data_IF_116042070511
#
_entry.id   IF_116042070511
#
_cell.length_a   1.000
_cell.length_b   1.000
_cell.length_c   1.000
_cell.angle_alpha   90.00
_cell.angle_beta   90.00
_cell.angle_gamma   90.00
#
_symmetry.space_group_name_H-M   'P 1'
#
loop_
_entity.id
_entity.type
_entity.pdbx_description
1 polymer ?
#
# COMPACT_ATOMS: atom_id res chain seq x y z
N UNK A 1 25.12 2.31 -38.02
CA UNK A 1 25.85 3.77 -38.25
C UNK A 1 26.11 4.29 -36.53
N UNK A 2 27.16 4.03 -36.13
CA UNK A 2 27.43 3.73 -35.24
C UNK A 2 27.16 5.21 -34.12
N UNK A 3 26.07 4.50 -32.79
CA UNK A 3 25.96 5.44 -31.90
C UNK A 3 27.23 5.47 -30.92
N UNK A 4 28.06 6.60 -31.06
CA UNK A 4 28.54 6.55 -29.99
C UNK A 4 28.47 6.81 -28.45
N UNK A 5 28.83 5.98 -27.69
CA UNK A 5 28.35 6.85 -25.97
C UNK A 5 28.55 8.24 -25.61
N UNK A 6 27.90 9.51 -25.99
CA UNK A 6 28.62 10.52 -25.41
C UNK A 6 28.76 10.19 -23.91
N UNK A 7 30.03 10.40 -23.02
CA UNK A 7 30.67 9.99 -21.90
C UNK A 7 29.68 12.16 -21.19
N UNK A 8 28.96 11.88 -20.77
CA UNK A 8 28.25 13.63 -19.86
C UNK A 8 29.72 13.60 -19.20
N UNK A 9 29.74 14.94 -19.17
CA UNK A 9 31.27 15.66 -18.87
C UNK A 9 30.75 16.07 -17.51
N UNK A 10 32.05 15.62 -16.47
CA UNK A 10 31.77 14.97 -15.17
C UNK A 10 31.48 16.75 -14.55
N UNK A 11 30.36 17.24 -13.90
CA UNK A 11 30.08 18.24 -13.14
C UNK A 11 30.40 18.24 -11.73
N UNK A 12 30.97 19.47 -11.58
CA UNK A 12 31.95 19.88 -10.71
C UNK A 12 30.88 18.90 -9.32
N UNK A 13 29.61 19.07 -9.32
CA UNK A 13 28.73 18.63 -8.04
C UNK A 13 28.83 17.30 -7.84
N UNK A 14 29.26 16.22 -9.24
CA UNK A 14 29.76 14.61 -9.02
C UNK A 14 31.02 14.36 -8.18
N UNK A 15 31.97 15.02 -8.94
CA UNK A 15 33.34 15.41 -8.38
C UNK A 15 33.90 15.56 -7.39
N UNK A 16 32.52 16.68 -6.88
CA UNK A 16 32.67 16.79 -4.85
C UNK A 16 31.99 15.89 -4.16
N UNK A 17 30.82 14.82 -4.88
CA UNK A 17 29.88 14.19 -4.45
C UNK A 17 30.93 12.83 -4.12
N UNK A 18 31.45 12.76 -5.24
CA UNK A 18 32.48 10.98 -5.43
C UNK A 18 34.14 11.31 -4.55
N UNK A 19 34.62 12.68 -4.97
CA UNK A 19 35.84 12.65 -4.41
C UNK A 19 35.25 13.22 -2.64
N UNK A 20 34.34 13.76 -2.42
CA UNK A 20 34.16 14.23 -0.83
C UNK A 20 33.96 12.91 0.08
N UNK A 21 33.02 11.71 -0.78
CA UNK A 21 33.01 10.87 -0.06
C UNK A 21 34.11 9.70 0.24
N UNK A 22 35.27 9.45 -0.20
CA UNK A 22 36.61 9.31 -0.77
C UNK A 22 36.94 10.02 0.86
N UNK A 23 36.82 11.81 0.63
CA UNK A 23 37.85 12.18 1.69
C UNK A 23 37.31 12.42 2.95
N UNK A 24 36.28 12.20 2.81
CA UNK A 24 35.52 12.13 4.24
C UNK A 24 35.32 10.72 4.88
N UNK A 25 35.81 9.22 4.34
CA UNK A 25 35.88 7.96 4.64
C UNK A 25 35.15 6.89 4.58
N UNK A 26 34.07 7.42 3.41
CA UNK A 26 33.29 6.27 3.09
C UNK A 26 33.87 5.97 1.93
N UNK A 27 34.80 4.82 1.91
CA UNK A 27 35.70 3.94 1.44
C UNK A 27 35.00 2.14 1.40
N UNK A 28 34.93 1.52 0.38
CA UNK A 28 34.17 0.72 0.25
C UNK A 28 34.40 -0.39 1.48
N UNK A 29 35.87 -0.48 2.13
CA UNK A 29 36.44 -1.50 3.09
C UNK A 29 35.34 -1.13 4.52
N UNK A 30 34.62 0.33 4.27
CA UNK A 30 34.49 0.88 5.65
C UNK A 30 32.50 0.69 5.39
N UNK A 31 32.45 0.56 4.14
CA UNK A 31 30.73 0.05 3.63
C UNK A 31 30.36 -1.00 3.95
N UNK A 32 31.71 -1.69 3.74
CA UNK A 32 31.78 -3.69 3.94
C UNK A 32 31.89 -3.60 5.43
N UNK A 33 32.14 -2.94 6.03
CA UNK A 33 32.43 -3.08 7.69
C UNK A 33 31.89 -2.14 8.35
N UNK A 34 30.02 -1.80 7.40
CA UNK A 34 29.23 -1.04 8.20
C UNK A 34 28.41 -2.06 9.44
N UNK A 35 28.42 -1.90 10.58
CA UNK A 35 28.35 -3.13 11.42
C UNK A 35 26.79 -2.81 11.26
N UNK A 36 26.02 -4.00 11.36
CA UNK A 36 24.49 -4.38 10.82
C UNK A 36 24.32 -3.32 11.84
N UNK A 37 22.82 -2.99 11.70
CA UNK A 37 22.39 -1.96 12.64
C UNK A 37 22.28 -2.24 13.66
N UNK A 38 22.46 -1.36 14.63
CA UNK A 38 23.03 -1.24 16.34
C UNK A 38 21.32 -1.96 16.86
N UNK A 39 20.14 -1.29 16.04
CA UNK A 39 19.10 -1.84 16.60
C UNK A 39 18.54 -3.43 15.52
N UNK A 40 18.12 -4.76 16.38
CA UNK A 40 17.20 -5.28 15.31
C UNK A 40 15.99 -5.36 14.81
N UNK A 41 15.80 -5.24 13.51
CA UNK A 41 14.49 -5.19 12.99
C UNK A 41 13.54 -5.76 13.80
N UNK A 42 12.77 -4.94 14.34
CA UNK A 42 11.34 -5.32 15.19
C UNK A 42 10.22 -5.76 14.50
N UNK A 43 10.03 -5.06 13.00
CA UNK A 43 8.62 -5.32 12.05
C UNK A 43 8.69 -6.17 11.42
N UNK A 44 7.60 -6.90 11.91
CA UNK A 44 6.81 -8.72 11.22
C UNK A 44 6.05 -8.37 10.48
N UNK A 45 5.24 -7.26 10.74
CA UNK A 45 4.22 -6.66 9.53
C UNK A 45 4.12 -5.39 9.17
N UNK A 46 3.69 -4.94 7.74
CA UNK A 46 3.27 -3.57 7.48
C UNK A 46 2.02 -3.46 7.00
N UNK A 47 0.96 -1.86 7.43
CA UNK A 47 0.17 -2.00 6.74
C UNK A 47 0.62 -0.88 6.06
N UNK A 48 -0.06 -0.51 4.56
CA UNK A 48 0.58 0.53 4.21
C UNK A 48 -0.55 1.40 3.57
N UNK A 49 -1.08 2.21 4.02
CA UNK A 49 -2.16 3.04 3.62
C UNK A 49 -2.09 3.79 2.55
N UNK A 50 -2.33 3.55 1.28
CA UNK A 50 -2.31 4.24 0.12
C UNK A 50 -3.49 5.61 -0.04
N UNK A 51 -3.09 6.76 0.06
CA UNK A 51 -4.02 7.50 -0.09
C UNK A 51 -3.69 8.26 -1.92
N UNK A 52 -4.61 7.39 -2.86
CA UNK A 52 -4.52 8.10 -3.95
C UNK A 52 -4.75 9.57 -4.01
N UNK A 53 -4.68 9.54 -4.72
CA UNK A 53 -4.84 11.38 -5.73
C UNK A 53 -3.17 11.74 -4.90
N UNK A 54 -2.88 11.65 -3.90
CA UNK A 54 -1.95 12.62 -2.67
C UNK A 54 -2.46 13.62 -1.80
N UNK A 55 -2.64 13.48 -0.80
CA UNK A 55 -2.77 14.54 0.30
C UNK A 55 -1.88 15.68 0.17
N UNK A 56 -2.59 16.31 0.05
CA UNK A 56 -1.75 17.46 -0.22
C UNK A 56 -1.06 18.10 1.64
N UNK A 57 0.83 18.00 1.56
CA UNK A 57 1.91 18.13 2.31
C UNK A 57 2.01 19.01 3.41
N UNK A 58 0.92 20.73 2.35
CA UNK A 58 0.82 22.03 3.08
C UNK A 58 -0.29 21.77 3.81
N UNK A 59 -1.18 20.83 2.96
CA UNK A 59 -3.02 21.25 4.11
C UNK A 59 -3.25 19.84 5.00
N UNK A 60 -1.69 19.46 5.40
CA UNK A 60 -1.66 18.12 5.93
C UNK A 60 -0.89 18.56 7.28
N UNK A 61 0.64 17.79 7.42
CA UNK A 61 1.68 17.79 8.25
C UNK A 61 3.15 18.73 8.27
N UNK A 62 2.72 19.70 6.81
CA UNK A 62 3.90 20.73 6.96
C UNK A 62 3.16 22.12 6.22
N UNK A 63 2.49 22.77 7.34
CA UNK A 63 1.32 23.96 6.59
C UNK A 63 2.02 25.10 6.39
N UNK A 64 3.36 25.20 6.48
CA UNK A 64 4.28 26.89 6.40
C UNK A 64 3.40 28.01 6.67
N UNK A 65 3.04 28.33 8.05
CA UNK A 65 2.17 29.03 8.44
C UNK A 65 2.65 30.15 8.05
N UNK A 66 3.59 30.53 8.36
CA UNK A 66 4.36 31.61 7.70
C UNK A 66 4.93 32.12 6.47
N UNK A 67 4.52 31.28 5.12
CA UNK A 67 4.84 31.62 3.69
C UNK A 67 3.60 32.44 3.60
N UNK A 68 3.72 33.03 2.40
CA UNK A 68 2.89 34.03 1.86
C UNK A 68 1.74 33.60 1.15
N UNK A 69 0.53 34.26 1.41
CA UNK A 69 -0.90 34.19 1.12
C UNK A 69 -0.92 33.56 -0.41
N UNK A 70 -1.94 32.41 -0.13
CA UNK A 70 -1.42 31.56 -1.86
C UNK A 70 -0.56 30.48 -1.62
N UNK A 71 0.06 30.92 -0.62
CA UNK A 71 1.23 29.70 -0.88
C UNK A 71 1.20 28.55 0.57
N UNK A 72 0.86 29.15 1.47
CA UNK A 72 0.34 28.59 2.70
C UNK A 72 -0.85 27.87 2.67
N UNK A 73 -1.17 26.47 3.77
CA UNK A 73 -2.35 26.06 4.05
C UNK A 73 -3.26 27.03 4.08
N UNK A 74 -4.56 27.04 3.66
CA UNK A 74 -5.96 27.63 4.16
C UNK A 74 -6.29 27.27 5.75
N UNK A 75 -5.70 26.59 6.66
CA UNK A 75 -5.92 25.79 7.72
C UNK A 75 -5.07 26.84 8.45
N UNK A 76 -5.34 26.40 9.82
CA UNK A 76 -4.28 26.68 11.33
C UNK A 76 -3.86 25.50 11.36
N UNK A 77 -2.63 25.77 12.27
CA UNK A 77 -1.99 24.48 12.84
C UNK A 77 -2.29 24.13 14.59
N UNK A 78 -2.21 23.30 14.42
CA UNK A 78 -2.84 22.82 16.08
C UNK A 78 -1.44 22.53 16.85
N UNK A 79 -1.08 22.39 18.13
CA UNK A 79 0.00 21.63 18.90
C UNK A 79 -0.13 20.40 19.18
N UNK A 80 0.96 19.15 18.78
CA UNK A 80 0.70 18.02 19.21
C UNK A 80 0.93 17.27 20.65
N UNK A 81 0.93 16.45 20.50
CA UNK A 81 1.44 15.68 21.70
C UNK A 81 2.98 15.47 22.03
N UNK A 82 3.90 16.50 20.86
CA UNK A 82 5.70 16.24 20.86
C UNK A 82 5.17 17.77 20.50
N UNK A 83 6.31 18.54 21.44
CA UNK A 83 6.62 19.87 21.50
C UNK A 83 7.38 19.83 20.22
N UNK A 84 7.20 21.38 19.51
CA UNK A 84 7.62 22.27 18.66
C UNK A 84 7.11 21.12 16.94
N UNK A 85 6.40 19.94 16.84
CA UNK A 85 5.17 19.68 15.89
C UNK A 85 4.19 20.17 15.88
N UNK A 86 4.16 20.52 15.01
CA UNK A 86 2.44 20.93 14.64
C UNK A 86 2.00 20.66 13.08
N UNK A 87 0.75 20.31 13.30
CA UNK A 87 0.02 19.81 12.44
C UNK A 87 -1.18 20.22 12.21
N UNK A 88 -2.35 20.42 10.95
CA UNK A 88 -3.42 20.84 10.25
C UNK A 88 -4.50 20.35 11.61
N UNK A 89 -4.84 21.74 11.88
CA UNK A 89 -6.13 22.08 13.21
C UNK A 89 -7.65 20.92 12.72
N UNK A 90 -7.61 20.52 11.48
CA UNK A 90 -8.45 19.13 11.23
C UNK A 90 -8.09 17.85 11.49
N UNK A 91 -7.16 17.93 12.31
CA UNK A 91 -6.36 16.60 12.84
C UNK A 91 -6.12 16.29 14.32
N UNK A 92 -7.25 16.96 15.19
CA UNK A 92 -7.00 17.15 16.69
C UNK A 92 -7.10 15.67 17.46
N UNK A 93 -7.58 14.56 17.04
CA UNK A 93 -7.25 13.30 17.30
C UNK A 93 -6.01 12.81 17.13
N UNK A 94 -5.50 12.79 15.92
CA UNK A 94 -3.98 12.43 15.49
C UNK A 94 -2.79 13.51 16.17
N UNK A 95 -2.89 14.58 16.42
CA UNK A 95 -2.30 15.00 16.94
C UNK A 95 -1.78 14.37 18.58
N UNK A 96 -2.32 13.67 18.84
CA UNK A 96 -1.99 13.18 20.25
C UNK A 96 -1.48 11.45 20.09
N UNK A 97 -0.93 11.31 18.46
CA UNK A 97 -0.43 10.23 18.69
C UNK A 97 0.81 10.59 17.59
N UNK A 98 1.33 11.91 17.63
CA UNK A 98 2.50 11.95 16.72
C UNK A 98 3.80 11.80 17.39
N UNK A 99 3.91 11.31 18.56
CA UNK A 99 5.10 10.20 19.57
C UNK A 99 4.85 8.82 19.17
N UNK A 100 3.67 8.23 18.29
CA UNK A 100 4.11 7.39 18.10
C UNK A 100 4.27 7.31 16.59
N UNK A 101 4.71 8.77 15.57
CA UNK A 101 4.48 8.44 14.18
C UNK A 101 6.23 9.08 13.74
N UNK A 102 6.71 9.09 12.37
CA UNK A 102 7.55 9.65 11.90
C UNK A 102 6.75 10.53 11.01
N UNK A 103 7.26 11.95 10.62
CA UNK A 103 6.90 12.42 9.94
C UNK A 103 7.66 12.57 8.95
N UNK A 104 7.98 12.26 7.68
CA UNK A 104 9.11 12.44 6.31
C UNK A 104 8.39 13.38 5.94
N UNK A 105 9.20 14.48 6.06
CA UNK A 105 8.70 16.12 4.79
C UNK A 105 9.87 15.98 3.57
N UNK A 106 11.08 15.50 3.51
CA UNK A 106 11.74 14.94 2.29
C UNK A 106 11.52 14.15 1.40
N UNK A 107 10.06 13.72 0.95
CA UNK A 107 9.87 12.61 0.16
C UNK A 107 9.62 13.67 -0.91
N UNK A 108 10.27 13.97 -2.61
CA UNK A 108 9.58 14.55 -3.51
C UNK A 108 10.06 13.57 -4.68
N UNK A 109 9.30 13.96 -5.89
CA UNK A 109 9.46 13.37 -7.53
C UNK A 109 9.53 14.18 -7.91
N UNK A 110 9.91 14.44 -9.38
CA UNK A 110 9.69 15.37 -10.47
C UNK A 110 8.36 14.88 -11.50
N UNK A 111 7.34 13.77 -11.19
CA UNK A 111 6.57 12.93 -11.90
C UNK A 111 5.10 14.33 -12.14
N UNK A 112 4.68 14.43 -12.97
CA UNK A 112 3.87 14.97 -13.27
C UNK A 112 2.45 14.69 -13.50
N UNK A 113 2.40 13.44 -14.15
CA UNK A 113 0.81 12.45 -14.43
C UNK A 113 0.70 11.69 -13.13
N UNK A 114 -0.70 11.37 -12.78
CA UNK A 114 -0.74 10.98 -11.39
C UNK A 114 -0.30 9.04 -11.58
N UNK A 115 -0.56 8.66 -13.12
CA UNK A 115 -0.08 7.53 -13.05
C UNK A 115 1.35 6.90 -13.24
N UNK A 116 2.74 7.93 -13.27
CA UNK A 116 3.96 8.06 -13.13
C UNK A 116 4.22 7.69 -11.62
N UNK A 117 3.66 9.03 -10.83
CA UNK A 117 3.64 8.98 -9.31
C UNK A 117 3.09 8.25 -8.19
N UNK A 118 2.09 7.78 -8.94
CA UNK A 118 1.55 6.70 -8.61
C UNK A 118 2.50 5.32 -8.02
N UNK A 119 3.06 4.86 -9.26
CA UNK A 119 3.78 3.97 -9.40
C UNK A 119 5.02 4.42 -8.69
N UNK A 120 5.70 5.46 -8.98
CA UNK A 120 6.93 5.47 -8.20
C UNK A 120 6.35 5.40 -6.59
N UNK A 121 5.21 5.73 -6.22
CA UNK A 121 4.83 5.81 -4.84
C UNK A 121 5.15 4.11 -4.23
N UNK A 122 4.43 3.81 -5.19
CA UNK A 122 3.87 2.23 -5.07
C UNK A 122 5.02 1.50 -5.09
N UNK A 123 6.33 1.59 -5.60
CA UNK A 123 7.45 0.78 -5.82
C UNK A 123 8.64 1.48 -5.39
N UNK A 124 8.57 2.58 -5.06
CA UNK A 124 9.97 3.34 -4.66
C UNK A 124 10.88 3.85 -5.87
N UNK A 125 10.60 3.13 -7.39
CA UNK A 125 11.31 2.85 -8.25
C UNK A 125 10.59 4.27 -9.53
N UNK A 126 12.07 5.04 -9.78
CA UNK A 126 11.54 6.29 -11.05
C UNK A 126 10.96 5.16 -12.43
N UNK A 127 9.53 5.67 -12.78
CA UNK A 127 9.49 5.02 -13.88
C UNK A 127 9.90 5.49 -14.82
N UNK A 128 9.64 4.43 -15.70
CA UNK A 128 10.71 5.00 -16.98
C UNK A 128 9.99 5.76 -18.33
N UNK A 129 8.79 6.49 -18.14
CA UNK A 129 8.07 7.62 -18.18
C UNK A 129 7.23 7.93 -18.00
N UNK A 130 6.88 9.48 -17.93
CA UNK A 130 5.97 10.43 -16.90
C UNK A 130 4.72 10.80 -18.23
N UNK A 131 3.81 9.48 -18.36
CA UNK A 131 3.28 9.34 -18.95
C UNK A 131 1.89 8.82 -18.29
N UNK A 132 0.65 9.42 -18.71
CA UNK A 132 -0.88 9.01 -17.95
C UNK A 132 -0.94 7.68 -18.65
N UNK A 133 -0.74 7.17 -19.44
CA UNK A 133 -0.32 6.36 -20.12
C UNK A 133 0.29 5.02 -19.83
N UNK A 134 0.86 4.97 -18.88
CA UNK A 134 1.49 3.88 -18.46
C UNK A 134 0.75 2.77 -18.09
N UNK A 135 1.11 2.13 -18.36
CA UNK A 135 0.73 0.47 -18.06
C UNK A 135 1.57 -0.60 -17.82
N UNK A 136 0.44 -1.43 -16.80
CA UNK A 136 1.33 -2.40 -15.90
C UNK A 136 2.16 -3.63 -17.08
N UNK A 137 3.73 -3.80 -16.71
CA UNK A 137 3.93 -4.35 -17.38
C UNK A 137 5.04 -5.45 -16.49
N UNK A 138 5.71 -6.49 -17.27
CA UNK A 138 6.90 -7.76 -16.56
C UNK A 138 8.09 -6.78 -16.72
N UNK A 139 8.05 -5.44 -17.09
CA UNK A 139 9.43 -4.69 -17.08
C UNK A 139 9.82 -4.18 -16.10
N UNK A 140 8.54 -3.67 -15.34
CA UNK A 140 8.25 -2.73 -14.44
C UNK A 140 8.44 -3.05 -12.94
N UNK A 141 9.17 -2.63 -11.90
CA UNK A 141 8.81 -2.95 -10.28
C UNK A 141 7.97 -3.31 -9.31
N UNK A 142 7.73 -4.24 -8.87
CA UNK A 142 6.93 -4.60 -8.19
C UNK A 142 6.11 -4.04 -7.12
N UNK A 143 5.50 -4.78 -7.10
CA UNK A 143 4.91 -3.83 -5.06
C UNK A 143 5.96 -4.22 -4.07
N UNK A 144 5.64 -3.68 -3.23
CA UNK A 144 6.76 -3.73 -1.88
C UNK A 144 6.24 -5.34 -1.54
N UNK A 145 4.91 -5.08 -1.20
CA UNK A 145 4.22 -6.66 -0.45
C UNK A 145 4.80 -7.65 -1.16
N UNK A 146 4.48 -7.81 -3.08
CA UNK A 146 4.94 -8.70 -3.78
C UNK A 146 6.41 -8.98 -3.81
N UNK A 147 7.31 -8.34 -2.76
CA UNK A 147 8.49 -8.23 -3.13
C UNK A 147 8.65 -9.04 -2.06
N UNK A 148 7.82 -8.88 -0.61
CA UNK A 148 8.05 -9.33 0.38
C UNK A 148 7.84 -10.56 0.66
N UNK A 149 6.58 -11.55 -0.26
CA UNK A 149 6.40 -12.73 -0.78
C UNK A 149 7.48 -13.23 -1.55
N UNK A 150 7.91 -12.99 -2.34
CA UNK A 150 9.14 -13.10 -3.03
C UNK A 150 10.40 -13.74 -1.66
N UNK A 151 10.40 -12.50 -0.85
CA UNK A 151 12.13 -12.81 -0.18
C UNK A 151 11.68 -13.55 1.05
N UNK A 152 10.65 -13.62 1.75
CA UNK A 152 10.20 -13.70 2.78
C UNK A 152 8.57 -14.05 3.12
N UNK A 153 8.22 -15.37 2.27
CA UNK A 153 6.70 -15.70 2.17
C UNK A 153 6.36 -16.02 3.58
N UNK A 154 5.05 -16.09 4.26
CA UNK A 154 4.32 -16.80 5.39
C UNK A 154 4.48 -18.17 5.01
N UNK A 155 4.82 -18.88 5.88
CA UNK A 155 4.61 -20.43 6.40
C UNK A 155 3.43 -20.84 7.61
N UNK A 156 2.75 -20.03 7.69
CA UNK A 156 2.01 -19.93 8.73
C UNK A 156 0.22 -19.91 8.35
N UNK A 157 0.00 -20.46 6.98
CA UNK A 157 -1.23 -20.57 6.43
C UNK A 157 -1.88 -18.93 5.88
N UNK A 158 -1.01 -17.92 6.10
CA UNK A 158 -1.66 -16.57 5.86
C UNK A 158 -1.53 -16.66 4.37
N UNK A 159 -1.80 -15.17 3.51
CA UNK A 159 -1.21 -14.79 2.73
C UNK A 159 0.06 -13.79 3.26
N UNK A 160 0.78 -13.75 2.08
CA UNK A 160 1.61 -12.85 2.63
C UNK A 160 1.56 -11.42 2.36
N UNK A 161 0.91 -11.36 1.46
CA UNK A 161 0.35 -9.71 0.94
C UNK A 161 -1.08 -9.79 0.31
N UNK A 162 -1.75 -9.17 1.18
CA UNK A 162 -3.19 -8.70 0.93
C UNK A 162 -3.65 -7.29 0.51
N UNK A 163 -4.56 -6.93 -0.66
CA UNK A 163 -5.03 -5.70 -0.81
C UNK A 163 -5.81 -5.61 -1.16
N UNK A 164 -6.56 -4.16 -1.10
CA UNK A 164 -7.50 -4.05 -1.07
C UNK A 164 -8.24 -2.74 -1.07
N UNK A 165 -9.54 -2.20 -1.01
CA UNK A 165 -10.58 -2.79 -1.87
C UNK A 165 -10.35 -2.22 -3.15
N UNK A 166 -9.46 -1.19 -3.64
CA UNK A 166 -9.66 -0.78 -4.99
C UNK A 166 -7.97 -1.21 -5.91
N UNK A 167 -8.64 -1.48 -7.07
CA UNK A 167 -7.48 -0.92 -7.40
C UNK A 167 -7.66 0.14 -8.45
N UNK A 168 -6.59 0.59 -8.07
CA UNK A 168 -6.22 2.69 -8.39
C UNK A 168 -6.48 2.89 -9.81
N UNK A 169 -6.68 3.74 -10.60
CA UNK A 169 -6.58 3.95 -11.95
C UNK A 169 -6.83 5.56 -11.77
N UNK A 170 -6.04 6.13 -12.98
CA UNK A 170 -6.29 7.62 -13.54
C UNK A 170 -6.61 7.18 -15.11
N UNK A 171 -7.89 7.12 -15.25
CA UNK A 171 -8.25 6.62 -17.10
C UNK A 171 -8.03 4.90 -17.33
N UNK A 172 -7.02 4.68 -16.44
CA UNK A 172 -6.22 3.43 -16.55
C UNK A 172 -5.72 2.93 -15.47
N UNK A 173 -5.52 1.37 -14.92
CA UNK A 173 -4.88 1.03 -14.34
C UNK A 173 -3.33 1.40 -13.44
N UNK A 174 -3.02 2.03 -13.02
CA UNK A 174 -1.90 2.62 -12.41
C UNK A 174 -0.72 1.09 -12.35
N UNK A 175 0.14 1.34 -12.76
CA UNK A 175 1.28 0.17 -12.11
C UNK A 175 1.62 -0.02 -10.98
N UNK A 176 2.46 -0.84 -10.57
CA UNK A 176 3.06 -1.09 -9.27
C UNK A 176 1.97 -1.66 -7.94
N UNK A 177 0.93 -2.05 -8.37
CA UNK A 177 -0.09 -3.02 -8.02
C UNK A 177 0.27 -4.27 -7.66
N UNK A 178 1.19 -5.08 -8.37
CA UNK A 178 1.64 -6.79 -8.83
C UNK A 178 2.73 -7.16 -8.55
N UNK A 179 3.06 -7.98 -8.91
CA UNK A 179 4.48 -8.61 -8.57
C UNK A 179 5.43 -8.88 -10.07
N UNK A 180 4.68 -7.71 -11.42
CA UNK A 180 5.50 -7.65 -12.21
C UNK A 180 6.24 -8.56 -12.65
N UNK A 181 8.18 -8.27 -12.44
CA UNK A 181 8.86 -9.27 -13.40
C UNK A 181 9.04 -10.75 -12.09
N UNK A 182 8.44 -10.43 -10.92
CA UNK A 182 8.64 -11.25 -9.79
C UNK A 182 7.21 -12.64 -10.39
N UNK A 183 6.73 -12.18 -11.14
CA UNK A 183 5.60 -13.08 -11.78
C UNK A 183 4.27 -13.08 -10.72
N UNK A 184 3.24 -13.71 -11.20
CA UNK A 184 1.57 -13.67 -10.88
C UNK A 184 1.44 -14.97 -9.40
N UNK A 185 2.82 -15.69 -9.14
CA UNK A 185 2.32 -16.37 -7.63
C UNK A 185 3.28 -15.17 -6.58
N UNK A 186 3.39 -14.20 -6.69
CA UNK A 186 3.71 -13.46 -5.79
C UNK A 186 2.62 -12.29 -6.03
N UNK A 187 1.44 -12.08 -6.69
CA UNK A 187 0.39 -11.59 -6.60
C UNK A 187 -0.04 -11.18 -5.68
N UNK A 188 -0.75 -9.97 -4.73
CA UNK A 188 -1.33 -9.81 -3.60
C UNK A 188 -2.55 -10.98 -3.88
N UNK A 189 -3.17 -11.43 -2.73
CA UNK A 189 -4.90 -11.74 -2.49
C UNK A 189 -5.39 -10.35 -2.73
N UNK A 190 -5.84 -10.27 -3.39
CA UNK A 190 -6.50 -8.86 -4.16
C UNK A 190 -8.36 -9.44 -3.98
N UNK A 191 -8.69 -8.45 -3.49
CA UNK A 191 -10.52 -8.38 -3.32
C UNK A 191 -11.01 -7.35 -3.27
N UNK A 192 -11.93 -6.91 -4.12
CA UNK A 192 -12.93 -5.44 -4.14
C UNK A 192 -13.62 -5.59 -3.19
N UNK A 193 -14.37 -6.24 -2.59
CA UNK A 193 -15.71 -6.31 -1.85
C UNK A 193 -15.57 -5.21 -0.50
N UNK A 194 -16.03 -4.32 -0.66
CA UNK A 194 -16.28 -3.52 0.78
C UNK A 194 -16.20 -4.25 2.01
N UNK A 195 -15.17 -3.48 2.79
CA UNK A 195 -15.31 -4.33 4.78
C UNK A 195 -17.07 -3.84 5.11
N UNK A 196 -17.12 -2.25 4.79
CA UNK A 196 -18.25 -2.35 5.69
C UNK A 196 -19.69 -2.50 4.81
N UNK A 197 -20.15 -3.36 4.26
CA UNK A 197 -21.26 -3.96 3.51
C UNK A 197 -21.49 -5.32 4.88
N UNK A 198 -22.79 -5.21 4.99
CA UNK A 198 -23.25 -5.83 6.41
C UNK A 198 -23.27 -7.38 5.86
N UNK A 199 -23.12 -8.09 4.80
CA UNK A 199 -22.84 -9.07 4.46
C UNK A 199 -21.29 -9.58 3.73
N UNK A 200 -20.21 -8.36 4.18
CA UNK A 200 -19.16 -8.55 3.72
C UNK A 200 -18.74 -10.55 4.32
N UNK A 201 -18.17 -10.82 3.19
CA UNK A 201 -17.61 -11.94 2.93
C UNK A 201 -16.71 -11.88 1.29
N UNK A 202 -15.84 -12.97 1.67
CA UNK A 202 -15.04 -13.12 0.08
C UNK A 202 -15.74 -14.52 -0.26
N UNK A 203 -16.68 -14.62 -1.80
CA UNK A 203 -16.88 -15.18 -2.10
C UNK A 203 -16.03 -16.43 -2.39
N UNK A 204 -14.77 -16.02 -2.86
CA UNK A 204 -13.71 -16.40 -2.85
C UNK A 204 -13.27 -17.06 -2.07
N UNK A 205 -13.40 -17.29 -0.59
CA UNK A 205 -13.12 -17.93 0.76
C UNK A 205 -14.10 -18.73 1.25
N UNK A 206 -15.45 -18.11 0.27
CA UNK A 206 -16.56 -19.23 0.54
C UNK A 206 -16.85 -20.85 -0.38
N UNK A 207 -16.70 -21.73 0.16
CA UNK A 207 -17.17 -22.82 -0.29
C UNK A 207 -18.38 -23.51 -0.89
N UNK A 208 -19.19 -23.33 -2.28
CA UNK A 208 -20.47 -23.23 -2.87
C UNK A 208 -20.99 -24.16 -2.16
N UNK A 209 -22.75 -23.97 -1.87
CA UNK A 209 -22.96 -24.83 -1.06
C UNK A 209 -23.46 -26.64 -1.71
N UNK A 210 -23.15 -27.34 -1.17
CA UNK A 210 -23.34 -28.86 -2.23
C UNK A 210 -21.78 -29.13 -2.48
N UNK A 211 -20.60 -28.61 -2.56
CA UNK A 211 -19.62 -29.19 -2.65
C UNK A 211 -18.69 -29.30 -1.42
N UNK A 212 -18.06 -30.38 -0.92
CA UNK A 212 -17.28 -30.97 -0.06
C UNK A 212 -15.61 -30.57 -0.55
N UNK A 213 -14.66 -30.33 0.89
CA UNK A 213 -13.51 -30.20 0.27
C UNK A 213 -12.78 -31.51 -0.47
N UNK A 214 -13.45 -32.54 -0.31
CA UNK A 214 -13.29 -33.93 -0.58
C UNK A 214 -13.37 -33.94 -2.37
N UNK A 215 -14.97 -33.25 -2.71
CA UNK A 215 -15.11 -32.96 -4.07
C UNK A 215 -14.16 -31.90 -5.24
N UNK A 216 -13.90 -30.73 -4.15
CA UNK A 216 -12.47 -29.89 -5.01
C UNK A 216 -11.25 -30.36 -5.18
N UNK A 217 -10.98 -31.24 -4.25
CA UNK A 217 -9.39 -31.98 -4.69
C UNK A 217 -9.79 -32.90 -5.83
N UNK A 218 -10.96 -33.85 -5.81
CA UNK A 218 -10.71 -34.85 -6.83
C UNK A 218 -10.95 -33.91 -8.46
N UNK A 219 -12.06 -32.98 -8.35
CA UNK A 219 -12.09 -31.89 -9.23
C UNK A 219 -10.68 -31.29 -10.16
N UNK A 220 -9.72 -31.33 -8.74
CA UNK A 220 -8.05 -30.48 -8.94
C UNK A 220 -7.33 -31.88 -9.48
N UNK A 221 -7.83 -32.71 -8.75
CA UNK A 221 -6.70 -33.80 -9.75
C UNK A 221 -7.03 -34.36 -10.70
N UNK A 222 -8.14 -34.39 -11.19
CA UNK A 222 -8.62 -34.85 -12.39
C UNK A 222 -8.34 -33.52 -13.38
N UNK A 223 -8.21 -31.91 -13.32
CA UNK A 223 -7.74 -30.86 -13.87
C UNK A 223 -6.22 -31.10 -14.04
N UNK A 224 -5.35 -31.74 -12.86
CA UNK A 224 -3.63 -32.36 -13.06
C UNK A 224 -3.55 -33.30 -14.03
N UNK A 225 -4.50 -34.36 -13.99
CA UNK A 225 -4.16 -35.05 -14.73
C UNK A 225 -4.80 -34.30 -16.24
N UNK A 226 -5.13 -33.62 -16.67
CA UNK A 226 -6.00 -33.99 -17.52
C UNK A 226 -4.92 -32.64 -18.47
N UNK A 227 -4.22 -31.53 -17.50
CA UNK A 227 -2.97 -30.82 -18.07
C UNK A 227 -1.67 -31.15 -17.75
N UNK A 228 -1.52 -32.48 -17.17
CA UNK A 228 -0.25 -33.18 -17.53
C UNK A 228 -0.66 -33.90 -18.71
N UNK A 229 -1.74 -34.58 -19.22
CA UNK A 229 -1.95 -34.60 -21.07
C UNK A 229 -1.35 -33.33 -22.30
N UNK A 230 -1.88 -32.40 -21.60
CA UNK A 230 -1.99 -31.00 -22.22
C UNK A 230 -0.04 -30.25 -22.34
N UNK A 231 0.23 -30.49 -21.13
CA UNK A 231 1.88 -30.21 -20.80
C UNK A 231 2.88 -31.15 -21.95
N UNK A 232 2.44 -32.05 -22.76
CA UNK A 232 3.20 -32.55 -23.55
C UNK A 232 3.18 -31.57 -24.77
N UNK A 233 2.28 -31.27 -25.21
CA UNK A 233 2.27 -29.55 -26.30
C UNK A 233 2.59 -28.32 -26.29
N UNK A 234 2.72 -28.05 -25.26
CA UNK A 234 2.95 -26.52 -25.07
C UNK A 234 3.28 -25.98 -23.35
N UNK A 235 5.02 -25.41 -23.74
CA UNK A 235 5.77 -24.88 -22.48
C UNK A 235 5.77 -23.49 -22.43
N UNK A 236 4.49 -23.05 -21.83
CA UNK A 236 4.32 -21.47 -21.69
C UNK A 236 4.45 -21.18 -20.11
N UNK A 237 5.21 -20.16 -19.47
CA UNK A 237 5.46 -20.14 -17.85
C UNK A 237 4.12 -18.77 -17.65
N UNK A 238 3.15 -18.87 -18.51
CA UNK A 238 2.51 -18.02 -17.49
C UNK A 238 0.79 -19.24 -17.22
N UNK A 239 1.14 -20.30 -18.07
CA UNK A 239 0.15 -21.47 -17.13
C UNK A 239 1.00 -22.17 -15.97
N UNK A 240 2.13 -21.76 -15.74
CA UNK A 240 2.51 -22.48 -14.53
C UNK A 240 2.86 -21.75 -12.73
N UNK A 241 2.57 -20.21 -13.64
CA UNK A 241 1.94 -19.32 -12.50
C UNK A 241 0.71 -19.48 -12.15
N UNK A 242 -0.08 -19.37 -12.68
CA UNK A 242 -1.52 -19.88 -12.69
C UNK A 242 -2.13 -20.97 -11.48
N UNK A 243 -1.42 -21.91 -11.88
CA UNK A 243 -1.56 -23.48 -10.87
C UNK A 243 -1.06 -23.17 -9.52
N UNK A 244 0.09 -22.18 -9.54
CA UNK A 244 0.55 -22.01 -8.05
C UNK A 244 -0.26 -20.81 -7.02
N UNK A 245 -0.64 -19.75 -8.27
CA UNK A 245 -1.69 -19.16 -7.66
C UNK A 245 -3.23 -19.68 -6.82
N UNK A 246 -4.01 -20.85 -8.16
CA UNK A 246 -4.99 -21.61 -7.80
C UNK A 246 -4.55 -22.42 -6.67
N UNK A 247 -3.42 -23.02 -6.47
CA UNK A 247 -3.39 -23.98 -5.14
C UNK A 247 -3.20 -23.16 -3.91
N UNK A 248 -2.45 -22.06 -3.69
CA UNK A 248 -2.50 -21.12 -2.77
C UNK A 248 -3.75 -20.60 -2.77
N UNK A 249 -4.52 -20.09 -3.23
CA UNK A 249 -6.08 -19.85 -3.39
C UNK A 249 -6.90 -21.09 -2.20
N UNK A 250 -6.67 -21.84 -3.07
CA UNK A 250 -7.42 -23.33 -2.42
C UNK A 250 -7.34 -24.10 -0.93
N UNK A 251 -5.60 -23.58 -0.75
CA UNK A 251 -5.46 -23.80 0.51
C UNK A 251 -5.94 -22.86 1.71
N UNK A 252 -6.02 -21.58 1.30
CA UNK A 252 -5.93 -20.52 2.18
C UNK A 252 -8.11 -20.57 2.27
N UNK A 253 -8.42 -21.61 1.54
CA UNK A 253 -10.21 -21.66 1.44
C UNK A 253 -10.28 -22.56 2.54
N UNK A 254 -9.58 -23.26 2.89
CA UNK A 254 -9.48 -24.11 3.76
C UNK A 254 -8.90 -24.26 5.15
N UNK A 255 -8.56 -23.31 5.57
CA UNK A 255 -7.80 -22.85 6.97
C UNK A 255 -8.85 -22.01 7.78
N UNK A 256 -9.16 -22.25 8.64
CA UNK A 256 -10.36 -21.36 9.72
C UNK A 256 -9.11 -20.52 10.23
N UNK A 257 -7.94 -20.17 10.42
CA UNK A 257 -7.66 -18.99 10.42
C UNK A 257 -7.62 -17.98 9.62
N UNK A 258 -7.09 -18.10 8.49
CA UNK A 258 -7.91 -17.09 7.40
C UNK A 258 -9.08 -16.96 7.50
N UNK A 259 -10.25 -17.75 7.31
CA UNK A 259 -11.61 -17.65 7.78
C UNK A 259 -11.45 -16.12 8.83
N UNK A 260 -11.55 -16.57 9.83
CA UNK A 260 -11.26 -15.48 11.08
C UNK A 260 -10.58 -14.69 10.99
N UNK A 261 -9.50 -14.45 9.91
CA UNK A 261 -8.93 -13.02 9.96
C UNK A 261 -10.03 -12.10 9.34
N UNK A 262 -10.69 -12.55 8.18
CA UNK A 262 -11.65 -12.11 7.41
C UNK A 262 -12.88 -11.67 7.81
N UNK A 263 -12.90 -12.31 9.17
CA UNK A 263 -14.35 -11.91 9.78
C UNK A 263 -14.75 -10.94 10.46
N UNK A 264 -14.90 -9.71 9.89
CA UNK A 264 -15.16 -8.45 10.85
C UNK A 264 -16.72 -8.47 11.58
N UNK A 265 -17.02 -9.80 11.72
CA UNK A 265 -18.67 -9.75 12.48
C UNK A 265 -18.16 -10.22 13.82
N UNK A 266 -16.96 -11.03 13.81
CA UNK A 266 -16.52 -10.91 15.48
C UNK A 266 -15.46 -9.83 16.15
N UNK A 267 -15.46 -8.91 15.24
CA UNK A 267 -15.01 -7.31 16.01
C UNK A 267 -16.65 -6.76 16.97
N UNK A 268 -16.25 -6.19 18.00
CA UNK A 268 -17.85 -5.07 18.69
C UNK A 268 -18.10 -4.26 17.76
N UNK A 269 -19.17 -3.75 17.73
CA UNK A 269 -19.52 -2.66 17.20
C UNK A 269 -19.09 -1.22 17.63
N UNK A 270 -19.05 -1.16 18.97
CA UNK A 270 -17.58 -0.26 19.47
C UNK A 270 -16.78 -0.48 18.92
N UNK A 271 -16.11 -1.22 18.49
CA UNK A 271 -14.98 -1.51 17.87
C UNK A 271 -14.87 -0.64 16.33
N UNK A 272 -15.87 -1.40 15.48
CA UNK A 272 -16.70 -0.73 13.87
C UNK A 272 -16.55 0.83 13.77
N UNK A 273 -17.42 1.04 15.08
CA UNK A 273 -17.82 2.79 15.13
C UNK A 273 -16.62 3.22 15.22
N UNK A 274 -15.62 3.36 16.48
CA UNK A 274 -14.45 3.64 16.25
C UNK A 274 -13.43 3.90 15.18
N UNK A 275 -13.57 3.23 14.33
CA UNK A 275 -13.03 3.27 13.17
C UNK A 275 -13.59 4.10 12.11
N UNK A 276 -14.62 3.96 12.09
CA UNK A 276 -16.08 4.99 11.30
C UNK A 276 -16.44 3.41 10.78
N UNK A 277 -17.96 3.75 10.26
CA UNK A 277 -18.56 2.91 9.12
C UNK A 277 -18.47 3.58 8.04
N UNK A 278 -17.12 3.40 7.26
CA UNK A 278 -17.12 3.40 6.18
C UNK A 278 -15.94 2.56 5.29
N UNK A 279 -15.60 2.78 4.35
CA UNK A 279 -15.12 2.01 3.53
C UNK A 279 -13.86 1.78 3.89
N UNK A 280 -12.93 3.13 3.94
CA UNK A 280 -11.82 3.55 4.45
C UNK A 280 -11.41 3.38 5.94
N UNK A 281 -12.49 2.94 6.91
CA UNK A 281 -12.44 3.02 8.32
C UNK A 281 -12.80 1.00 8.55
N UNK A 282 -13.14 0.80 7.77
CA UNK A 282 -13.32 -0.92 8.11
C UNK A 282 -12.52 -1.55 6.95
N UNK A 283 -11.87 -0.99 6.48
CA UNK A 283 -10.87 -1.69 5.72
C UNK A 283 -9.46 -0.87 6.27
N UNK A 284 -9.12 -0.44 7.16
CA UNK A 284 -8.23 -0.29 8.20
C UNK A 284 -8.19 -1.21 9.35
N UNK A 285 -9.60 -1.55 9.74
CA UNK A 285 -10.20 -2.43 10.93
C UNK A 285 -9.43 -3.74 10.62
N UNK A 286 -9.96 -4.19 9.22
CA UNK A 286 -9.56 -5.65 8.44
C UNK A 286 -8.10 -5.70 8.49
N UNK A 287 -7.27 -4.51 7.67
CA UNK A 287 -5.96 -4.64 8.15
C UNK A 287 -5.23 -4.78 9.32
N UNK A 288 -6.02 -4.49 10.52
CA UNK A 288 -5.28 -4.94 11.91
C UNK A 288 -5.55 -6.23 12.47
N UNK A 289 -6.88 -6.82 11.49
CA UNK A 289 -7.23 -8.03 11.92
C UNK A 289 -6.04 -9.13 11.38
N UNK A 290 -5.69 -8.43 10.04
CA UNK A 290 -5.34 -9.10 8.87
C UNK A 290 -3.52 -9.51 9.71
N UNK A 291 -3.21 -8.67 10.31
CA UNK A 291 -1.86 -8.45 10.59
C UNK A 291 -1.65 -9.01 11.98
N UNK A 292 -2.74 -9.23 13.04
CA UNK A 292 -2.79 -9.79 13.86
C UNK A 292 -2.98 -11.29 13.59
N UNK A 293 -3.22 -11.73 12.75
CA UNK A 293 -3.55 -13.61 11.84
C UNK A 293 -2.17 -13.50 11.83
N UNK A 294 -1.08 -12.31 11.60
CA UNK A 294 0.26 -12.65 10.80
C UNK A 294 0.45 -12.38 9.19
N UNK A 295 -0.52 -11.91 8.77
CA UNK A 295 0.06 -10.99 7.42
C UNK A 295 0.96 -10.53 7.46
N UNK A 296 1.94 -10.77 6.51
CA UNK A 296 3.14 -9.55 6.33
C UNK A 296 2.98 -8.75 5.95
N UNK A 297 2.33 -7.98 4.87
CA UNK A 297 2.17 -6.91 3.88
C UNK A 297 0.56 -6.61 3.86
N UNK A 298 -0.03 -5.88 4.46
CA UNK A 298 -1.23 -4.84 3.70
C UNK A 298 -1.36 -3.97 3.24
N UNK A 299 -1.98 -3.63 1.81
CA UNK A 299 -2.04 -2.42 1.32
C UNK A 299 -3.20 -2.02 0.96
N UNK A 300 -3.78 -1.09 1.97
CA UNK A 300 -5.40 -0.75 1.86
C UNK A 300 -5.33 0.88 1.15
N UNK A 301 -5.83 0.51 0.13
CA UNK A 301 -6.46 1.62 -0.83
C UNK A 301 -7.31 2.72 -0.53
N UNK A 302 -7.39 4.19 -0.74
CA UNK A 302 -7.87 4.82 0.19
C UNK A 302 -9.70 4.59 -0.62
N UNK A 303 -9.28 4.97 -2.41
CA UNK A 303 -10.14 5.18 -3.12
C UNK A 303 -9.61 4.73 -4.64
N UNK A 304 -10.05 4.19 -5.42
CA UNK A 304 -10.03 3.75 -6.91
C UNK A 304 -10.05 4.65 -7.66
N UNK A 305 -10.30 6.07 -7.67
CA UNK A 305 -9.97 7.19 -8.62
C UNK A 305 -9.01 8.31 -7.58
N UNK A 306 -8.25 9.31 -8.50
CA UNK A 306 -7.67 10.42 -8.27
C UNK A 306 -8.00 10.74 -7.07
N UNK A 307 -9.39 11.64 -7.57
CA UNK A 307 -10.10 12.93 -7.22
C UNK A 307 -11.63 12.31 -7.74
N UNK A 308 -12.27 13.42 -7.63
CA UNK A 308 -13.85 13.24 -7.88
C UNK A 308 -14.71 14.56 -8.24
N UNK A 309 -16.19 14.37 -8.46
CA UNK A 309 -16.96 15.46 -8.56
C UNK A 309 -18.26 15.98 -7.06
N UNK A 310 -17.63 14.71 -6.25
CA UNK A 310 -18.75 15.08 -5.38
C UNK A 310 -17.70 15.24 -4.31
N UNK A 311 -18.57 15.66 -2.78
CA UNK A 311 -17.48 16.05 -2.10
C UNK A 311 -17.70 15.26 -0.99
N UNK A 312 -17.87 14.08 -0.97
CA UNK A 312 -18.91 12.57 -0.08
C UNK A 312 -17.88 11.26 -0.68
N UNK A 313 -17.24 11.85 -1.71
CA UNK A 313 -16.24 10.20 -2.43
C UNK A 313 -15.47 10.26 -3.29
N UNK A 314 -14.20 9.64 -3.61
CA UNK A 314 -13.08 9.91 -4.35
C UNK A 314 -11.74 10.10 -3.45
N UNK A 315 -10.91 10.15 -4.76
CA UNK A 315 -9.23 10.28 -3.43
C UNK A 315 -8.75 12.07 -3.42
N UNK A 316 -7.74 11.97 -3.18
CA UNK A 316 -6.88 13.35 -2.30
C UNK A 316 -6.83 14.25 -3.66
N UNK A 317 -6.79 14.08 -4.62
CA UNK A 317 -6.89 15.51 -5.93
C UNK A 317 -7.98 15.65 -6.34
N UNK A 318 -7.88 17.30 -5.41
CA UNK A 318 -8.83 18.27 -5.18
C UNK A 318 -8.87 19.27 -6.43
N UNK A 319 -8.26 19.22 -7.29
CA UNK A 319 -7.88 20.11 -8.71
C UNK A 319 -9.69 20.42 -9.10
N UNK A 320 -10.13 19.14 -9.01
CA UNK A 320 -11.55 18.80 -9.57
C UNK A 320 -11.96 18.65 -11.22
N UNK A 321 -12.90 18.91 -11.73
CA UNK A 321 -12.92 18.64 -13.12
C UNK A 321 -14.29 19.74 -13.73
N UNK A 322 -13.93 19.97 -14.79
CA UNK A 322 -14.35 21.06 -15.71
C UNK A 322 -14.61 21.87 -14.94
N UNK A 323 -13.73 23.13 -14.82
CA UNK A 323 -12.93 24.36 -14.17
C UNK A 323 -13.83 23.89 -12.98
N UNK A 324 -14.56 23.39 -12.16
CA UNK A 324 -14.87 23.56 -10.24
C UNK A 324 -13.82 22.77 -9.97
N UNK A 325 -12.95 23.77 -8.85
CA UNK A 325 -12.50 22.68 -8.07
C UNK A 325 -13.38 22.16 -7.08
N UNK A 326 -12.52 21.08 -6.47
CA UNK A 326 -13.38 19.82 -5.42
C UNK A 326 -12.57 20.38 -4.71
N UNK A 327 -11.82 21.21 -3.70
CA UNK A 327 -11.39 21.34 -2.23
C UNK A 327 -12.38 21.13 -1.21
N UNK A 328 -13.56 21.57 -1.43
CA UNK A 328 -14.39 21.17 -0.20
C UNK A 328 -14.44 19.82 -0.10
N UNK A 329 -14.39 18.74 -0.58
CA UNK A 329 -14.40 17.63 -0.23
C UNK A 329 -13.20 17.23 0.91
N UNK A 330 -12.31 18.17 0.97
CA UNK A 330 -11.20 17.99 2.19
C UNK A 330 -11.87 18.14 3.35
N UNK A 331 -12.37 19.16 3.46
CA UNK A 331 -13.22 19.35 5.07
C UNK A 331 -14.42 18.38 5.75
N UNK A 332 -14.68 17.75 4.52
CA UNK A 332 -16.15 17.28 4.47
C UNK A 332 -15.93 15.73 3.96
N UNK A 333 -15.21 14.92 3.87
CA UNK A 333 -14.54 13.86 3.51
C UNK A 333 -13.68 13.21 3.80
N UNK A 334 -12.07 13.30 3.54
CA UNK A 334 -11.20 13.50 3.63
C UNK A 334 -10.45 13.55 4.80
N UNK A 335 -10.58 14.80 5.67
CA UNK A 335 -10.08 15.08 7.17
C UNK A 335 -10.93 14.36 7.57
N UNK A 336 -11.91 14.43 8.22
CA UNK A 336 -12.97 13.66 8.92
C UNK A 336 -12.49 11.94 9.24
N UNK A 337 -12.27 11.25 7.84
CA UNK A 337 -12.00 9.89 7.53
C UNK A 337 -10.71 9.61 8.34
N UNK A 338 -9.62 10.29 7.99
CA UNK A 338 -8.38 10.31 8.88
C UNK A 338 -8.15 10.15 9.76
N UNK A 339 -8.60 11.79 10.62
CA UNK A 339 -9.01 11.99 12.05
C UNK A 339 -9.30 10.81 12.71
N UNK A 340 -10.40 9.97 12.13
CA UNK A 340 -10.91 9.41 12.69
C UNK A 340 -10.96 8.17 12.81
N UNK A 341 -10.25 7.25 11.25
CA UNK A 341 -9.61 6.11 11.48
C UNK A 341 -8.37 5.79 11.48
N UNK A 342 -7.32 6.93 11.34
CA UNK A 342 -5.96 6.88 11.50
C UNK A 342 -5.51 6.51 13.04
N UNK A 343 -6.00 7.61 13.94
CA UNK A 343 -5.53 7.52 15.70
C UNK A 343 -6.27 6.37 16.21
N UNK A 344 -7.51 5.56 15.68
CA UNK A 344 -7.92 4.35 15.66
C UNK A 344 -7.26 3.21 15.69
N UNK A 345 -6.70 2.96 14.15
CA UNK A 345 -6.04 2.70 13.81
C UNK A 345 -4.78 2.28 15.07
N UNK A 346 -4.05 3.37 15.23
CA UNK A 346 -2.60 3.35 15.73
C UNK A 346 -3.22 3.07 17.46
N UNK A 347 -3.66 3.21 17.82
CA UNK A 347 -4.42 2.88 18.83
C UNK A 347 -4.59 1.66 19.52
N UNK A 348 -5.67 1.34 18.65
CA UNK A 348 -5.73 -0.12 18.72
C UNK A 348 -4.47 -1.28 18.54
N UNK A 349 -3.58 -1.28 17.59
CA UNK A 349 -2.56 -1.44 17.77
C UNK A 349 -1.43 -1.49 18.79
N UNK A 350 -1.45 -0.32 19.61
CA UNK A 350 -0.86 -0.48 20.30
C UNK A 350 -1.66 -0.96 21.51
N UNK A 351 -2.93 -1.23 21.66
CA UNK A 351 -3.30 -1.57 23.19
C UNK A 351 -3.28 -3.26 22.92
N UNK A 352 -3.01 -3.54 21.74
CA UNK A 352 -3.09 -5.24 21.33
C UNK A 352 -1.13 -5.72 21.47
N UNK A 353 -0.51 -4.38 21.66
CA UNK A 353 1.12 -4.50 21.57
C UNK A 353 1.64 -4.86 20.40
N UNK A 354 1.21 -4.87 19.13
CA UNK A 354 0.94 -4.94 17.85
C UNK A 354 1.77 -3.92 17.35
N UNK A 355 1.44 -2.36 18.04
CA UNK A 355 1.98 -1.38 17.02
C UNK A 355 4.09 -1.95 17.10
N UNK A 356 4.59 -1.88 18.28
CA UNK A 356 6.10 -2.53 18.14
C UNK A 356 6.52 -3.28 16.85
N UNK A 357 5.91 -3.96 16.79
CA UNK A 357 5.89 -4.84 15.49
C UNK A 357 5.34 -4.66 14.29
N UNK A 358 4.39 -3.80 13.80
CA UNK A 358 3.36 -3.49 13.01
C UNK A 358 4.48 -1.97 12.35
N UNK A 359 4.46 -1.79 11.06
CA UNK A 359 4.52 -0.44 10.28
C UNK A 359 3.17 0.04 9.48
N UNK A 360 2.81 1.18 10.34
CA UNK A 360 2.02 1.89 9.51
C UNK A 360 2.64 2.63 8.66
N UNK A 361 2.47 2.60 7.02
CA UNK A 361 3.39 3.52 6.44
C UNK A 361 1.72 4.60 6.05
#
# INVERSE_FOLDING_TARGET
MHRTHEISPLNRRKLLQVGGAGLFGLTMPKLLAAKPPQHRPKAKSVIFLFQWGGPSQIDTFDMKPNAPDGVRSPYKSIQTNVPGIQICEHFPRLSRYIDRMTIIRTLTHTMKNHASAGYYALTGYEPPSDDQRLRDSLELFPAPGSIVDHVAPNDNGMPTFVAYPHTIRDGSVVPGQHASFLGKGHDPLFFKEDPNQDNFSLPELSLPSGIDVDRLQRRRELQRLIDRQTKLLETSPTIQGMDSYYERALGMLTTDRVRRAFDLSAEPDVMREAYGRTSYGQSCLLARRLVEHGVKFVTVYFSASIGGRRINEGGWDTHGFDNTRMYKIVDKYHFPITDQTLPTLLGDLDQRGLLDETLVV
#
